data_IF_395901412300
#
_entry.id   IF_395901412300
#
_cell.length_a   1.000
_cell.length_b   1.000
_cell.length_c   1.000
_cell.angle_alpha   90.00
_cell.angle_beta   90.00
_cell.angle_gamma   90.00
#
_symmetry.space_group_name_H-M   'P 1'
#
loop_
_entity.id
_entity.type
_entity.pdbx_description
1 polymer ?
#
# COMPACT_ATOMS: atom_id res chain seq x y z
N UNK A 1 15.16 16.04 25.55
CA UNK A 1 16.17 15.52 24.81
C UNK A 1 15.57 16.70 23.48
N UNK A 2 16.43 17.93 23.16
CA UNK A 2 15.99 18.99 21.96
C UNK A 2 16.81 18.54 21.20
N UNK A 3 15.63 17.38 20.51
CA UNK A 3 16.38 17.13 18.91
C UNK A 3 15.93 18.50 18.05
N UNK A 4 17.08 18.60 17.22
CA UNK A 4 17.17 19.18 16.04
C UNK A 4 16.47 19.53 15.12
N UNK A 5 15.48 20.18 14.84
CA UNK A 5 14.28 20.37 13.73
C UNK A 5 14.74 19.36 12.85
N UNK A 6 16.39 20.29 12.05
CA UNK A 6 16.87 19.97 10.95
C UNK A 6 17.20 18.55 10.78
N UNK A 7 17.74 18.03 12.26
CA UNK A 7 17.87 16.88 11.84
C UNK A 7 17.44 15.78 11.67
N UNK A 8 16.07 16.07 12.14
CA UNK A 8 14.81 15.02 11.74
C UNK A 8 14.14 14.94 10.41
N UNK A 9 14.35 15.87 9.69
CA UNK A 9 14.08 16.24 8.20
C UNK A 9 15.06 15.95 7.49
N UNK A 10 16.61 15.64 7.69
CA UNK A 10 17.64 15.09 7.48
C UNK A 10 17.17 13.68 7.39
N UNK A 11 17.51 12.90 8.50
CA UNK A 11 16.98 11.64 8.57
C UNK A 11 15.40 11.09 7.76
N UNK A 12 14.75 12.07 7.84
CA UNK A 12 13.49 12.28 6.94
C UNK A 12 14.08 11.64 5.61
N UNK A 13 14.93 11.67 5.19
CA UNK A 13 15.08 11.33 3.68
C UNK A 13 15.50 9.83 3.46
N UNK A 14 15.73 9.01 4.66
CA UNK A 14 15.12 7.43 4.97
C UNK A 14 13.85 7.34 5.27
N UNK A 15 13.38 6.70 4.57
CA UNK A 15 12.07 6.16 4.95
C UNK A 15 11.88 5.96 6.35
N UNK A 16 10.65 6.32 7.12
CA UNK A 16 10.72 5.96 8.94
C UNK A 16 11.87 5.94 9.73
N UNK A 17 13.28 6.68 9.39
CA UNK A 17 13.97 7.12 10.14
C UNK A 17 14.30 8.28 10.53
N UNK A 18 13.29 9.16 10.24
CA UNK A 18 12.94 10.59 10.56
C UNK A 18 12.52 10.19 11.98
N UNK A 19 11.02 9.16 12.22
CA UNK A 19 10.35 8.79 13.04
C UNK A 19 11.25 8.70 14.10
N UNK A 20 11.89 7.31 14.16
CA UNK A 20 13.00 7.38 14.98
C UNK A 20 13.86 8.08 15.66
N UNK A 21 13.74 8.95 14.65
CA UNK A 21 14.73 9.99 15.89
C UNK A 21 14.05 11.17 16.06
N UNK A 22 12.80 11.42 16.08
CA UNK A 22 11.32 12.09 17.17
C UNK A 22 10.71 11.17 18.47
N UNK A 23 11.43 9.83 18.30
CA UNK A 23 11.34 8.92 19.11
C UNK A 23 10.06 8.02 18.91
N UNK A 24 9.93 8.45 17.88
CA UNK A 24 8.20 7.91 17.48
C UNK A 24 8.93 6.42 16.48
N UNK A 25 9.21 5.02 17.56
CA UNK A 25 10.03 3.86 17.08
C UNK A 25 9.11 3.10 16.49
N UNK A 26 7.77 2.94 16.89
CA UNK A 26 6.73 2.29 16.09
C UNK A 26 6.56 3.10 14.53
N UNK A 27 5.82 3.94 14.75
CA UNK A 27 5.82 4.68 12.98
C UNK A 27 6.98 4.46 12.07
N UNK A 28 7.78 4.44 12.98
CA UNK A 28 9.59 4.43 12.16
C UNK A 28 9.79 2.81 11.38
N UNK A 29 9.76 2.06 12.45
CA UNK A 29 9.22 0.98 12.44
C UNK A 29 8.41 0.33 10.95
N UNK A 30 7.22 0.61 11.19
CA UNK A 30 6.08 0.58 10.41
C UNK A 30 6.57 1.24 8.60
N UNK A 31 6.63 2.03 8.88
CA UNK A 31 6.99 3.03 7.67
C UNK A 31 8.29 1.98 7.22
N UNK A 32 9.23 1.86 7.41
CA UNK A 32 10.60 1.05 7.26
C UNK A 32 10.16 -0.33 6.65
N UNK A 33 9.26 -1.23 7.53
CA UNK A 33 9.03 -2.19 7.09
C UNK A 33 8.02 -2.42 5.62
N UNK A 34 6.85 -0.98 5.45
CA UNK A 34 5.91 -1.40 4.49
C UNK A 34 7.02 -0.55 3.24
N UNK A 35 8.51 0.31 3.19
CA UNK A 35 9.07 0.95 1.98
C UNK A 35 9.57 -1.00 1.45
N UNK A 36 10.66 -1.35 2.61
CA UNK A 36 11.45 -2.13 2.31
C UNK A 36 11.05 -3.41 1.74
N UNK A 37 9.15 -3.53 2.34
CA UNK A 37 8.56 -4.92 2.35
C UNK A 37 8.08 -4.85 0.66
N UNK A 38 7.53 -3.41 0.13
CA UNK A 38 7.26 -2.72 -0.92
C UNK A 38 8.39 -3.24 -2.02
N UNK A 39 9.87 -2.48 -2.24
CA UNK A 39 10.47 -2.61 -2.70
C UNK A 39 11.02 -4.63 -2.83
N UNK A 40 11.11 -4.96 -1.82
CA UNK A 40 11.61 -6.61 -1.73
C UNK A 40 10.80 -7.18 -2.51
N UNK A 41 9.27 -6.88 -3.05
CA UNK A 41 8.18 -7.91 -3.28
C UNK A 41 8.05 -7.37 -5.03
N UNK A 42 8.71 -6.15 -5.29
CA UNK A 42 8.95 -5.42 -6.84
C UNK A 42 10.19 -6.04 -7.01
N UNK A 43 11.12 -6.09 -6.40
CA UNK A 43 12.12 -6.73 -6.87
C UNK A 43 12.16 -8.59 -7.30
N UNK A 44 11.53 -9.03 -6.20
CA UNK A 44 11.27 -10.72 -6.13
C UNK A 44 10.53 -11.32 -7.12
N UNK A 45 9.06 -10.40 -7.70
CA UNK A 45 8.38 -10.83 -8.36
C UNK A 45 8.01 -10.34 -9.89
N UNK A 46 9.21 -9.28 -9.64
CA UNK A 46 9.40 -8.28 -11.20
C UNK A 46 8.11 -7.01 -11.26
N UNK A 47 7.41 -7.34 -10.41
CA UNK A 47 6.38 -6.54 -10.48
C UNK A 47 7.05 -4.73 -10.53
N UNK A 48 6.92 -4.07 -11.50
CA UNK A 48 7.52 -3.32 -12.01
C UNK A 48 6.63 -1.71 -11.36
N UNK A 49 4.60 -1.88 -11.36
CA UNK A 49 4.41 -1.19 -11.08
C UNK A 49 4.31 -1.10 -9.68
N UNK A 50 4.67 -1.56 -8.33
CA UNK A 50 4.60 -1.46 -7.34
C UNK A 50 6.12 -0.53 -6.92
N UNK A 51 6.90 -0.25 -8.07
CA UNK A 51 7.97 0.41 -7.33
C UNK A 51 7.45 1.49 -7.35
N UNK A 52 5.98 2.32 -8.21
CA UNK A 52 5.48 3.83 -7.97
C UNK A 52 4.69 4.20 -6.65
N UNK A 53 4.89 2.95 -5.83
CA UNK A 53 4.48 2.95 -4.45
C UNK A 53 5.89 3.51 -3.36
N UNK A 54 7.05 3.41 -3.97
CA UNK A 54 8.04 3.62 -3.39
C UNK A 54 8.58 4.84 -3.06
N UNK A 55 8.34 5.88 -4.09
CA UNK A 55 7.95 7.39 -3.84
C UNK A 55 6.88 7.81 -3.10
N UNK A 56 5.63 7.40 -3.41
CA UNK A 56 4.48 7.61 -2.47
C UNK A 56 4.60 7.45 -1.19
N UNK A 57 5.44 6.07 -0.34
CA UNK A 57 5.65 6.04 0.64
C UNK A 57 6.60 6.78 1.44
N UNK A 58 7.65 7.10 0.59
CA UNK A 58 8.66 7.76 0.76
C UNK A 58 8.03 9.30 1.09
N UNK A 59 7.55 9.61 0.51
CA UNK A 59 6.67 11.38 0.18
C UNK A 59 6.40 11.23 1.35
N UNK A 60 5.13 10.44 2.05
CA UNK A 60 4.27 10.21 3.42
C UNK A 60 5.16 10.18 4.00
N UNK A 61 6.43 9.74 4.68
CA UNK A 61 7.23 9.68 5.67
C UNK A 61 7.81 11.03 5.76
N UNK A 62 8.19 11.75 4.94
CA UNK A 62 8.74 12.95 4.47
C UNK A 62 7.98 13.87 5.19
N UNK A 63 6.49 14.20 4.73
CA UNK A 63 5.63 14.87 5.32
C UNK A 63 5.25 14.70 6.81
N UNK A 64 4.89 13.32 7.07
CA UNK A 64 4.30 13.33 8.10
C UNK A 64 5.54 13.37 9.34
N UNK A 65 6.48 13.46 9.00
CA UNK A 65 8.02 14.07 9.92
C UNK A 65 7.77 15.53 9.95
N UNK A 66 7.81 16.27 9.17
CA UNK A 66 7.83 17.47 8.94
C UNK A 66 6.55 17.99 9.24
N UNK A 67 5.37 17.49 9.50
CA UNK A 67 3.96 17.95 9.89
C UNK A 67 4.35 17.85 11.69
N UNK A 68 4.93 16.37 12.37
CA UNK A 68 4.90 16.38 13.77
C UNK A 68 5.83 17.40 14.15
N UNK A 69 7.07 18.00 13.30
CA UNK A 69 8.10 18.85 13.93
C UNK A 69 7.77 20.17 13.94
N UNK A 70 6.87 20.41 13.52
CA UNK A 70 5.79 21.66 13.33
C UNK A 70 4.81 21.51 14.22
N UNK A 71 4.04 20.55 14.39
CA UNK A 71 3.39 20.64 15.64
C UNK A 71 3.47 20.99 16.81
N UNK A 72 3.44 21.41 17.73
CA UNK A 72 3.25 21.88 19.18
C UNK A 72 2.73 20.80 20.48
N UNK A 73 1.50 19.94 19.63
CA UNK A 73 1.91 18.31 19.99
C UNK A 73 2.70 17.50 20.65
N UNK A 74 1.85 17.03 22.03
CA UNK A 74 3.18 15.97 22.28
C UNK A 74 3.25 14.47 21.66
N UNK A 75 4.30 14.44 21.17
CA UNK A 75 4.59 12.91 20.32
C UNK A 75 4.52 12.15 20.85
N UNK A 76 3.50 11.05 20.66
CA UNK A 76 2.70 9.52 20.81
C UNK A 76 3.30 8.80 20.24
N UNK A 77 3.89 7.70 20.21
CA UNK A 77 4.78 6.94 19.90
C UNK A 77 3.40 5.88 19.88
N UNK A 78 2.48 6.07 18.69
CA UNK A 78 1.43 4.88 18.50
C UNK A 78 1.42 4.76 17.20
N UNK A 79 0.85 3.36 16.49
CA UNK A 79 0.69 3.36 15.17
C UNK A 79 0.86 4.04 14.42
N UNK A 80 0.79 4.27 13.06
CA UNK A 80 0.54 5.01 11.77
C UNK A 80 -0.67 5.71 11.69
N UNK A 81 -1.45 6.25 11.36
CA UNK A 81 -2.92 6.45 11.28
C UNK A 81 -3.79 5.80 10.55
N UNK A 82 -2.92 5.29 9.52
CA UNK A 82 -3.35 4.15 8.12
C UNK A 82 -3.28 2.70 8.53
N UNK A 83 -2.76 2.60 9.16
CA UNK A 83 -2.16 1.16 10.02
C UNK A 83 -3.12 1.28 11.16
N UNK A 84 -3.62 2.20 12.35
CA UNK A 84 -4.58 2.00 13.20
C UNK A 84 -6.11 2.29 12.82
N UNK A 85 -6.15 2.89 11.72
CA UNK A 85 -7.44 2.88 11.22
C UNK A 85 -7.82 1.23 10.23
N UNK A 86 -7.23 0.63 9.91
CA UNK A 86 -7.01 -0.63 9.67
C UNK A 86 -7.52 -1.28 10.32
N UNK A 87 -6.26 -1.67 11.59
CA UNK A 87 -6.40 -2.40 13.11
C UNK A 87 -7.86 -2.39 13.52
N UNK A 88 -8.43 -1.01 13.64
CA UNK A 88 -9.95 -0.76 14.22
C UNK A 88 -11.04 -1.53 13.32
N UNK A 89 -11.01 -0.84 11.70
CA UNK A 89 -11.99 -1.32 11.04
C UNK A 89 -11.88 -3.22 10.68
N UNK A 90 -10.46 -3.72 11.20
CA UNK A 90 -10.55 -5.08 11.43
C UNK A 90 -11.53 -5.35 12.53
N UNK A 91 -11.13 -4.84 13.63
CA UNK A 91 -11.78 -5.27 15.32
C UNK A 91 -13.61 -4.86 15.23
N UNK A 92 -14.00 -4.13 13.86
CA UNK A 92 -15.51 -4.00 13.50
C UNK A 92 -15.88 -4.60 12.47
N UNK A 93 -15.06 -5.14 11.62
CA UNK A 93 -15.67 -6.36 10.82
C UNK A 93 -15.83 -7.14 10.95
N UNK A 94 -15.49 -7.89 12.11
CA UNK A 94 -15.14 -9.29 12.96
C UNK A 94 -13.72 -9.83 11.73
N UNK A 95 -12.91 -10.09 12.61
CA UNK A 95 -11.94 -10.84 12.35
C UNK A 95 -11.69 -11.95 11.00
N UNK A 96 -12.65 -12.33 10.63
CA UNK A 96 -12.76 -13.25 9.42
C UNK A 96 -13.13 -12.73 8.28
N UNK A 97 -13.23 -11.34 8.01
CA UNK A 97 -13.02 -11.01 6.84
C UNK A 97 -11.51 -10.51 5.93
N UNK A 98 -10.46 -9.79 6.60
CA UNK A 98 -9.19 -9.42 6.30
C UNK A 98 -8.27 -10.33 6.30
N UNK A 99 -8.45 -11.51 6.70
CA UNK A 99 -7.48 -12.49 6.72
C UNK A 99 -8.19 -13.58 5.32
N UNK A 100 -9.01 -13.24 5.10
CA UNK A 100 -9.26 -13.92 3.84
C UNK A 100 -9.10 -12.62 2.11
N UNK A 101 -8.94 -11.60 2.93
CA UNK A 101 -8.95 -10.55 1.90
C UNK A 101 -7.00 -11.17 1.74
N UNK A 102 -6.60 -11.02 2.78
CA UNK A 102 -5.00 -11.39 3.02
C UNK A 102 -4.66 -12.61 2.18
N UNK A 103 -5.26 -13.39 2.29
CA UNK A 103 -4.98 -14.91 1.70
C UNK A 103 -5.06 -14.85 -0.01
N UNK A 104 -6.54 -14.18 -0.07
CA UNK A 104 -6.70 -14.09 -1.97
C UNK A 104 -5.48 -13.13 -2.30
N UNK A 105 -5.15 -12.02 -1.71
CA UNK A 105 -4.22 -11.24 -1.78
C UNK A 105 -2.95 -11.98 -2.63
N UNK A 106 -2.35 -12.97 -1.00
CA UNK A 106 -1.22 -13.78 -1.38
C UNK A 106 -1.16 -15.01 -2.34
N UNK A 107 -2.41 -15.23 -2.77
CA UNK A 107 -2.87 -16.52 -3.78
C UNK A 107 -2.53 -15.71 -5.02
N UNK A 108 -3.23 -14.29 -5.27
CA UNK A 108 -2.72 -13.25 -6.41
C UNK A 108 -1.36 -13.32 -6.60
N UNK A 109 -0.91 -12.70 -5.60
CA UNK A 109 0.77 -12.06 -5.75
C UNK A 109 1.95 -13.39 -6.35
N UNK A 110 1.09 -14.50 -6.01
CA UNK A 110 2.60 -15.62 -6.16
C UNK A 110 1.81 -16.58 -7.60
N UNK A 111 0.23 -16.14 -7.72
CA UNK A 111 0.22 -16.86 -9.20
C UNK A 111 0.93 -15.52 -10.46
N UNK A 112 1.17 -13.79 -10.32
CA UNK A 112 1.69 -13.26 -10.86
C UNK A 112 3.59 -13.42 -10.46
N UNK A 113 4.09 -13.67 -9.31
CA UNK A 113 5.22 -14.52 -9.40
C UNK A 113 5.60 -15.54 -10.45
N UNK A 114 4.56 -16.69 -10.09
CA UNK A 114 5.05 -17.80 -11.16
C UNK A 114 5.05 -17.41 -12.50
N UNK A 115 4.03 -16.78 -12.94
CA UNK A 115 3.93 -16.27 -14.33
C UNK A 115 5.08 -15.13 -14.54
N UNK A 116 5.69 -14.35 -14.41
CA UNK A 116 7.10 -13.39 -14.42
C UNK A 116 8.21 -14.08 -14.10
N UNK A 117 8.40 -15.16 -13.11
CA UNK A 117 9.90 -15.72 -12.59
C UNK A 117 9.71 -17.22 -13.51
N UNK A 118 8.67 -17.65 -14.13
CA UNK A 118 8.82 -18.87 -14.54
C UNK A 118 8.25 -19.37 -15.53
N UNK A 119 7.05 -19.15 -16.01
CA UNK A 119 6.36 -18.97 -17.33
C UNK A 119 6.61 -18.13 -18.51
N UNK A 120 7.50 -16.89 -18.10
CA UNK A 120 7.55 -15.98 -18.85
C UNK A 120 9.62 -16.19 -19.64
N UNK A 121 9.93 -16.26 -18.38
CA UNK A 121 11.17 -17.00 -18.83
C UNK A 121 11.27 -18.27 -19.83
N UNK A 122 10.87 -19.51 -19.00
CA UNK A 122 10.49 -20.68 -19.84
C UNK A 122 9.94 -20.31 -21.53
N UNK A 123 9.24 -19.62 -21.56
CA UNK A 123 7.97 -18.82 -22.99
C UNK A 123 9.32 -18.21 -24.15
N UNK A 124 10.28 -17.34 -23.36
CA UNK A 124 11.12 -16.84 -24.27
C UNK A 124 11.82 -17.90 -25.04
N UNK A 125 12.23 -19.01 -24.88
CA UNK A 125 12.77 -20.28 -25.51
C UNK A 125 12.70 -20.19 -26.97
N UNK A 126 10.71 -19.79 -26.82
CA UNK A 126 9.76 -20.00 -27.54
C UNK A 126 9.57 -18.42 -28.55
N UNK A 127 9.14 -18.50 -27.85
CA UNK A 127 8.51 -16.73 -28.05
C UNK A 127 9.54 -15.83 -27.87
N UNK A 128 9.72 -14.21 -28.82
CA UNK A 128 10.66 -13.02 -28.88
C UNK A 128 9.99 -13.01 -27.45
N UNK A 129 11.52 -11.90 -26.67
CA UNK A 129 11.54 -11.27 -25.75
C UNK A 129 10.49 -10.06 -25.90
N UNK A 130 10.55 -9.23 -27.26
CA UNK A 130 9.72 -8.26 -27.24
C UNK A 130 8.43 -8.47 -27.17
N UNK A 131 7.73 -9.84 -28.23
CA UNK A 131 6.64 -10.81 -27.80
C UNK A 131 5.86 -10.71 -26.63
N UNK A 132 6.78 -11.55 -25.61
CA UNK A 132 6.41 -11.31 -24.22
C UNK A 132 6.32 -9.81 -23.23
N UNK A 133 7.10 -8.84 -23.89
CA UNK A 133 6.87 -7.53 -22.85
C UNK A 133 5.45 -7.35 -23.61
N UNK A 134 4.92 -7.12 -24.74
CA UNK A 134 3.60 -6.86 -25.29
C UNK A 134 2.79 -7.52 -24.66
N UNK A 135 2.79 -8.97 -24.46
CA UNK A 135 1.37 -9.76 -23.87
C UNK A 135 1.41 -9.06 -22.63
N UNK A 136 2.85 -8.68 -21.56
CA UNK A 136 3.08 -8.56 -20.39
C UNK A 136 2.63 -6.85 -20.37
N UNK A 137 2.43 -5.97 -20.78
CA UNK A 137 2.06 -4.69 -21.13
C UNK A 137 0.44 -4.58 -21.14
N UNK A 138 -0.31 -5.30 -22.28
CA UNK A 138 -1.76 -5.54 -22.74
C UNK A 138 -2.31 -6.17 -21.30
N UNK A 139 -1.40 -7.14 -20.80
CA UNK A 139 -2.18 -8.07 -19.35
C UNK A 139 -2.18 -6.81 -18.56
N UNK A 140 -1.14 -5.62 -17.93
CA UNK A 140 -1.10 -5.27 -16.97
C UNK A 140 -2.42 -3.70 -17.09
N UNK A 141 -2.58 -3.72 -18.47
CA UNK A 141 -3.55 -2.68 -19.08
C UNK A 141 -4.99 -2.91 -18.96
N UNK A 142 -5.09 -4.40 -19.00
CA UNK A 142 -6.64 -5.26 -19.04
C UNK A 142 -7.07 -4.89 -17.73
N UNK A 143 -5.80 -5.49 -16.92
CA UNK A 143 -5.77 -5.77 -15.22
C UNK A 143 -6.39 -4.31 -15.09
N UNK A 144 -6.00 -2.76 -14.74
CA UNK A 144 -5.99 -1.41 -14.84
C UNK A 144 -7.29 -0.93 -15.12
N UNK A 145 -8.07 -1.31 -16.22
CA UNK A 145 -9.07 -1.42 -17.05
C UNK A 145 -10.41 -1.69 -16.33
N UNK A 146 -10.37 -3.21 -16.07
CA UNK A 146 -11.06 -3.81 -15.56
C UNK A 146 -11.30 -3.72 -13.31
N UNK A 147 -9.95 -3.08 -12.77
CA UNK A 147 -9.80 -2.67 -12.27
C UNK A 147 -10.53 -1.26 -11.46
N UNK A 148 -10.36 -0.57 -12.60
CA UNK A 148 -11.29 0.81 -12.83
C UNK A 148 -13.01 0.32 -13.08
N UNK A 149 -12.91 -0.78 -13.92
CA UNK A 149 -14.38 -0.82 -14.21
C UNK A 149 -14.79 -0.82 -12.28
N UNK A 150 -14.42 -1.82 -12.05
CA UNK A 150 -15.09 -2.62 -10.29
C UNK A 150 -14.97 -1.79 -9.72
N UNK A 151 -14.42 -0.71 -9.53
CA UNK A 151 -13.94 0.51 -8.58
C UNK A 151 -15.15 1.29 -8.83
N UNK A 152 -15.67 1.58 -9.96
CA UNK A 152 -17.27 2.71 -10.71
C UNK A 152 -18.37 2.01 -9.91
N UNK A 153 -18.61 0.61 -10.68
CA UNK A 153 -19.55 -0.66 -10.17
C UNK A 153 -19.76 -0.27 -8.29
N UNK A 154 -18.75 -0.09 -7.35
CA UNK A 154 -19.19 -0.66 -6.23
C UNK A 154 -19.71 0.90 -5.62
N UNK A 155 -19.34 1.89 -6.00
CA UNK A 155 -20.02 3.45 -5.55
C UNK A 155 -21.11 3.16 -6.10
N UNK A 156 -22.04 3.02 -6.93
CA UNK A 156 -23.23 2.89 -7.22
C UNK A 156 -23.99 2.13 -5.80
N UNK A 157 -23.77 0.86 -5.80
CA UNK A 157 -24.23 0.04 -4.81
C UNK A 157 -24.30 0.60 -2.86
N UNK A 158 -23.14 1.33 -2.84
CA UNK A 158 -22.74 2.36 -1.75
C UNK A 158 -24.42 3.40 -1.69
N UNK A 159 -24.27 4.11 -2.82
CA UNK A 159 -25.87 5.26 -2.91
C UNK A 159 -27.06 4.79 -2.69
N UNK A 160 -26.90 3.44 -3.63
CA UNK A 160 -28.30 2.64 -3.08
C UNK A 160 -28.95 2.61 -1.83
N UNK A 161 -27.71 1.61 -1.31
CA UNK A 161 -28.03 1.57 0.12
C UNK A 161 -28.66 2.40 0.98
N UNK A 162 -27.56 3.33 0.94
CA UNK A 162 -27.76 4.87 1.96
C UNK A 162 -29.28 5.43 1.25
N UNK A 163 -29.65 5.17 0.19
CA UNK A 163 -30.76 5.89 -0.41
C UNK A 163 -32.03 4.91 0.44
N UNK A 164 -31.79 3.60 0.20
CA UNK A 164 -32.91 2.72 1.23
C UNK A 164 -32.67 2.58 2.95
N UNK A 165 -31.91 3.31 3.40
CA UNK A 165 -31.57 3.46 4.89
C UNK A 165 -32.92 4.52 5.46
N UNK A 166 -31.87 5.35 4.55
CA UNK A 166 -32.97 6.94 4.47
C UNK A 166 -34.61 6.68 4.83
N UNK A 167 -34.90 6.09 3.37
CA UNK A 167 -36.34 5.83 3.29
C UNK A 167 -37.16 5.07 4.75
N UNK A 168 -35.85 4.07 4.72
CA UNK A 168 -37.00 3.36 5.96
C UNK A 168 -36.99 3.89 7.62
N UNK A 169 -36.07 5.34 7.89
CA UNK A 169 -35.97 5.44 8.77
C UNK A 169 -36.95 6.97 9.14
N UNK A 170 -37.59 7.31 8.06
CA UNK A 170 -38.74 8.31 7.71
C UNK A 170 -39.44 7.74 7.82
N UNK A 171 -40.30 6.57 7.99
CA UNK A 171 -41.58 5.91 8.73
C UNK A 171 -42.14 5.58 10.15
#
# INVERSE_FOLDING_TARGET
MKNSKRVATFFAMLPGAGHMYLGLTRQGIELMSLFFFTLFLSSTINLEFLTVFLPIIWFYSVFDVRTKVMSEEPLVDSNLKIFSNISRKEEFLGNRSMEKYIGYFLIVVGVLALINNIIFPLASNYIDYSTIRYIKSIGISIFFIALGLFLLRKKKILYLKAGEEKWNQGK
#
